data_IF_498712956368
#
_entry.id   IF_498712956368
#
_cell.length_a   1.000
_cell.length_b   1.000
_cell.length_c   1.000
_cell.angle_alpha   90.00
_cell.angle_beta   90.00
_cell.angle_gamma   90.00
#
_symmetry.space_group_name_H-M   'P 1'
#
loop_
_entity.id
_entity.type
_entity.pdbx_description
1 polymer ?
2 non-polymer ?
3 non-polymer ?
4 water ?
#
# COMPACT_ATOMS: atom_id res chain seq x y z
N UNK A 3 11.83 -19.60 0.59
CA UNK A 3 11.13 -18.94 -0.56
C UNK A 3 10.67 -17.52 -0.23
N UNK A 4 11.55 -16.56 -0.47
CA UNK A 4 11.27 -15.15 -0.20
C UNK A 4 10.24 -14.51 -1.13
N UNK A 5 9.32 -13.78 -0.52
CA UNK A 5 8.33 -12.99 -1.21
C UNK A 5 8.98 -11.75 -1.77
N UNK A 6 8.46 -11.21 -2.87
CA UNK A 6 8.99 -10.00 -3.45
C UNK A 6 8.44 -8.90 -2.63
N UNK A 7 9.16 -7.80 -2.59
CA UNK A 7 8.73 -6.71 -1.77
C UNK A 7 8.70 -5.57 -2.73
N UNK A 8 8.07 -4.49 -2.32
CA UNK A 8 7.84 -3.41 -3.23
C UNK A 8 8.13 -2.15 -2.50
N UNK A 9 8.75 -1.21 -3.17
CA UNK A 9 8.88 0.09 -2.57
C UNK A 9 8.31 1.15 -3.50
N UNK A 10 7.61 2.12 -2.93
CA UNK A 10 6.87 3.00 -3.82
C UNK A 10 6.88 4.49 -3.48
N UNK A 11 6.76 5.34 -4.50
CA UNK A 11 6.58 6.75 -4.19
C UNK A 11 5.66 7.36 -5.20
N UNK A 12 5.08 8.50 -4.81
CA UNK A 12 4.17 9.25 -5.65
C UNK A 12 4.29 10.79 -5.45
N UNK A 13 3.98 11.54 -6.50
CA UNK A 13 3.91 13.01 -6.46
C UNK A 13 2.75 13.51 -7.30
N UNK A 14 2.21 14.66 -6.93
CA UNK A 14 0.90 15.05 -7.38
C UNK A 14 0.68 16.58 -7.25
N UNK A 15 0.18 17.21 -8.30
CA UNK A 15 -0.28 18.61 -8.19
C UNK A 15 -1.56 18.87 -8.98
N UNK A 16 -2.37 19.80 -8.48
CA UNK A 16 -3.57 20.26 -9.18
C UNK A 16 -3.34 21.27 -10.35
N UNK A 17 -4.46 21.65 -10.99
CA UNK A 17 -4.51 22.70 -12.01
C UNK A 17 -4.28 24.03 -11.32
N UNK A 18 -3.34 24.81 -11.87
CA UNK A 18 -2.96 26.10 -11.29
C UNK A 18 -2.25 25.95 -9.95
N UNK A 19 -2.81 25.10 -9.09
CA UNK A 19 -2.14 24.68 -7.87
C UNK A 19 -2.63 25.36 -6.61
N UNK A 20 -3.91 25.19 -6.28
CA UNK A 20 -4.78 24.23 -6.94
C UNK A 20 -5.71 23.73 -5.87
N UNK A 21 -6.98 24.13 -5.96
CA UNK A 21 -7.98 23.77 -4.97
C UNK A 21 -8.05 22.24 -4.84
N UNK A 22 -8.61 21.56 -5.84
CA UNK A 22 -8.62 20.10 -5.93
C UNK A 22 -8.14 19.59 -7.31
N UNK A 23 -8.23 18.28 -7.51
CA UNK A 23 -7.70 17.62 -8.70
C UNK A 23 -8.62 16.47 -9.12
N UNK A 24 -8.90 16.40 -10.42
CA UNK A 24 -9.68 15.33 -11.02
C UNK A 24 -8.80 14.14 -11.29
N UNK A 25 -7.48 14.31 -11.12
CA UNK A 25 -6.57 13.17 -10.94
C UNK A 25 -6.79 12.52 -9.55
N UNK A 26 -6.56 11.20 -9.47
CA UNK A 26 -6.54 10.50 -8.17
C UNK A 26 -5.72 9.21 -8.24
N UNK A 27 -5.15 8.81 -7.11
CA UNK A 27 -4.27 7.63 -7.11
C UNK A 27 -4.38 6.81 -5.85
N UNK A 28 -4.14 5.51 -5.94
CA UNK A 28 -4.30 4.65 -4.78
C UNK A 28 -3.40 3.51 -4.98
N UNK A 29 -3.02 2.90 -3.87
CA UNK A 29 -2.33 1.61 -3.92
C UNK A 29 -2.71 0.88 -2.69
N UNK A 30 -2.56 -0.43 -2.74
CA UNK A 30 -2.85 -1.28 -1.61
C UNK A 30 -1.95 -2.50 -1.68
N UNK A 31 -1.76 -3.15 -0.55
CA UNK A 31 -0.89 -4.32 -0.57
C UNK A 31 -1.44 -5.34 0.37
N UNK A 32 -1.61 -6.57 -0.14
CA UNK A 32 -1.92 -7.73 0.71
C UNK A 32 -0.58 -8.38 0.97
N UNK A 33 -0.23 -8.45 2.25
CA UNK A 33 1.13 -8.73 2.65
C UNK A 33 1.59 -10.04 2.07
N UNK A 34 2.77 -10.03 1.46
CA UNK A 34 3.31 -11.23 0.81
C UNK A 34 2.52 -11.83 -0.40
N UNK A 35 1.21 -11.59 -0.46
CA UNK A 35 0.40 -11.98 -1.61
C UNK A 35 0.46 -10.96 -2.83
N UNK A 36 -0.10 -9.77 -2.65
CA UNK A 36 -0.48 -8.88 -3.76
C UNK A 36 -0.16 -7.36 -3.53
N UNK A 37 0.46 -6.71 -4.53
CA UNK A 37 0.49 -5.21 -4.65
C UNK A 37 -0.32 -4.65 -5.89
N UNK A 38 -1.12 -3.63 -5.64
CA UNK A 38 -1.79 -2.93 -6.73
C UNK A 38 -1.62 -1.40 -6.66
N UNK A 39 -1.36 -0.78 -7.80
CA UNK A 39 -1.40 0.71 -7.90
C UNK A 39 -2.38 1.23 -9.00
N UNK A 40 -3.02 2.37 -8.78
CA UNK A 40 -4.06 2.83 -9.69
C UNK A 40 -3.97 4.34 -9.87
N UNK A 41 -3.93 4.79 -11.13
CA UNK A 41 -4.24 6.21 -11.40
C UNK A 41 -5.51 6.38 -12.22
N UNK A 42 -6.32 7.35 -11.81
CA UNK A 42 -7.50 7.79 -12.55
C UNK A 42 -7.57 9.28 -12.82
N UNK A 43 -7.76 9.59 -14.09
CA UNK A 43 -8.13 10.93 -14.56
C UNK A 43 -9.63 11.02 -14.76
N UNK A 44 -10.34 11.63 -13.82
CA UNK A 44 -11.81 11.69 -13.87
C UNK A 44 -12.37 13.00 -14.43
N UNK A 48 -11.70 12.21 -10.14
CA UNK A 48 -11.47 10.80 -9.85
C UNK A 48 -12.62 10.07 -9.15
N UNK A 49 -13.39 10.83 -8.35
CA UNK A 49 -14.53 10.33 -7.54
C UNK A 49 -14.32 8.99 -6.76
N UNK A 50 -14.78 7.87 -7.32
CA UNK A 50 -14.72 6.51 -6.72
C UNK A 50 -13.28 6.04 -6.42
N UNK A 51 -12.92 5.98 -5.12
CA UNK A 51 -11.68 5.37 -4.58
C UNK A 51 -11.38 3.98 -5.17
N UNK A 52 -10.15 3.68 -5.57
CA UNK A 52 -9.90 2.34 -6.16
C UNK A 52 -9.99 1.18 -5.18
N UNK A 53 -9.63 1.44 -3.92
CA UNK A 53 -9.57 0.35 -3.01
C UNK A 53 -10.29 0.77 -1.76
N UNK A 54 -10.67 -0.18 -0.94
CA UNK A 54 -11.40 0.22 0.24
C UNK A 54 -11.34 -0.86 1.27
N UNK A 55 -11.81 -0.55 2.46
CA UNK A 55 -11.85 -1.52 3.52
C UNK A 55 -12.87 -2.54 3.08
N UNK A 56 -12.69 -3.77 3.48
CA UNK A 56 -13.71 -4.73 3.26
C UNK A 56 -14.93 -4.31 4.06
N UNK A 57 -16.01 -5.07 3.95
CA UNK A 57 -17.24 -4.78 4.66
C UNK A 57 -16.97 -4.46 6.13
N UNK A 58 -17.25 -5.42 7.00
CA UNK A 58 -17.03 -5.23 8.43
C UNK A 58 -16.23 -3.97 8.72
N UNK A 59 -14.95 -3.98 8.34
CA UNK A 59 -14.08 -2.84 8.56
C UNK A 59 -14.80 -1.53 8.26
N UNK A 60 -15.23 -1.36 7.02
CA UNK A 60 -15.94 -0.15 6.60
C UNK A 60 -16.88 0.35 7.69
N UNK A 61 -17.60 -0.55 8.38
CA UNK A 61 -18.44 -0.09 9.51
C UNK A 61 -17.65 0.35 10.73
N UNK A 62 -16.64 -0.44 11.08
CA UNK A 62 -15.79 -0.11 12.18
C UNK A 62 -15.20 1.28 11.94
N UNK A 63 -14.65 1.53 10.76
CA UNK A 63 -14.24 2.88 10.39
C UNK A 63 -15.33 3.97 10.59
N UNK A 64 -16.58 3.69 10.28
CA UNK A 64 -17.60 4.74 10.42
C UNK A 64 -17.73 5.19 11.87
N UNK A 65 -17.78 4.20 12.73
CA UNK A 65 -17.82 4.37 14.16
C UNK A 65 -16.58 5.10 14.68
N UNK A 66 -15.41 4.86 14.06
CA UNK A 66 -14.19 5.56 14.43
C UNK A 66 -14.22 7.06 14.14
N UNK A 67 -14.57 7.37 12.91
CA UNK A 67 -14.72 8.74 12.43
C UNK A 67 -15.75 9.57 13.18
N UNK A 68 -16.52 8.94 14.07
CA UNK A 68 -17.74 9.58 14.56
C UNK A 68 -17.64 10.11 16.01
N UNK A 69 -16.44 10.25 16.54
CA UNK A 69 -16.23 10.88 17.86
C UNK A 69 -17.05 10.50 19.11
N UNK A 70 -18.07 9.62 18.97
CA UNK A 70 -18.91 9.12 20.10
C UNK A 70 -18.11 8.64 21.31
N UNK A 71 -18.80 8.39 22.43
CA UNK A 71 -18.18 7.85 23.66
C UNK A 71 -17.54 6.49 23.37
N UNK A 72 -16.28 6.32 23.78
CA UNK A 72 -15.67 5.00 23.81
C UNK A 72 -16.70 3.92 24.15
N UNK A 73 -17.45 4.12 25.24
CA UNK A 73 -18.37 3.09 25.73
C UNK A 73 -19.42 2.73 24.70
N UNK A 74 -19.92 3.72 23.98
CA UNK A 74 -20.94 3.41 22.97
C UNK A 74 -20.33 2.77 21.72
N UNK A 75 -19.18 3.29 21.33
CA UNK A 75 -18.35 2.70 20.27
C UNK A 75 -18.07 1.21 20.56
N UNK A 76 -17.59 0.94 21.75
CA UNK A 76 -17.23 -0.41 22.10
C UNK A 76 -18.40 -1.37 22.11
N UNK A 77 -19.52 -0.93 22.67
CA UNK A 77 -20.71 -1.74 22.65
C UNK A 77 -20.97 -2.09 21.21
N UNK A 78 -21.09 -1.06 20.40
CA UNK A 78 -21.52 -1.27 19.04
C UNK A 78 -20.48 -2.07 18.24
N UNK A 79 -19.20 -1.71 18.37
CA UNK A 79 -18.23 -2.54 17.70
C UNK A 79 -18.36 -4.01 18.11
N UNK A 80 -18.60 -4.26 19.41
CA UNK A 80 -18.83 -5.63 19.82
C UNK A 80 -20.00 -6.24 19.08
N UNK A 81 -21.13 -5.55 18.94
CA UNK A 81 -22.31 -6.08 18.17
C UNK A 81 -21.88 -6.53 16.80
N UNK A 82 -21.20 -5.65 16.06
CA UNK A 82 -20.76 -5.98 14.72
C UNK A 82 -19.92 -7.28 14.69
N UNK A 83 -18.83 -7.29 15.44
CA UNK A 83 -17.94 -8.42 15.42
C UNK A 83 -18.55 -9.70 16.00
N UNK A 84 -19.60 -9.58 16.81
CA UNK A 84 -20.30 -10.77 17.27
C UNK A 84 -20.93 -11.49 16.09
N UNK A 85 -21.50 -10.74 15.15
CA UNK A 85 -22.20 -11.35 14.03
C UNK A 85 -21.25 -11.82 12.91
N UNK A 86 -20.08 -12.31 13.30
CA UNK A 86 -19.09 -12.78 12.33
C UNK A 86 -19.33 -14.24 11.96
N UNK A 87 -18.61 -14.71 10.95
CA UNK A 87 -18.74 -16.09 10.51
C UNK A 87 -17.63 -16.97 11.07
N UNK A 88 -17.90 -18.26 11.19
CA UNK A 88 -16.93 -19.21 11.72
C UNK A 88 -15.50 -18.72 11.50
N UNK A 89 -15.18 -18.41 10.25
CA UNK A 89 -13.85 -17.93 9.90
C UNK A 89 -13.81 -16.41 9.86
N UNK A 90 -13.42 -15.81 10.97
CA UNK A 90 -13.34 -14.36 11.07
C UNK A 90 -12.16 -13.92 11.94
N UNK A 91 -12.15 -14.41 13.18
CA UNK A 91 -13.19 -15.31 13.67
C UNK A 91 -13.72 -14.84 15.02
N UNK A 92 -13.61 -13.54 15.29
CA UNK A 92 -13.00 -12.62 14.34
C UNK A 92 -11.56 -12.29 14.73
N UNK A 93 -10.77 -13.33 14.98
CA UNK A 93 -9.37 -13.16 15.36
C UNK A 93 -9.16 -11.84 16.10
N UNK A 94 -7.98 -11.26 15.92
CA UNK A 94 -7.66 -10.03 16.55
C UNK A 94 -7.59 -9.12 15.36
N UNK A 95 -7.78 -7.84 15.58
CA UNK A 95 -7.57 -6.88 14.52
C UNK A 95 -6.76 -5.79 15.10
N UNK A 96 -5.76 -5.34 14.35
CA UNK A 96 -5.10 -4.14 14.71
C UNK A 96 -5.13 -3.15 13.53
N UNK A 97 -5.90 -2.08 13.66
CA UNK A 97 -6.14 -1.14 12.55
C UNK A 97 -5.64 0.24 12.88
N UNK A 98 -4.85 0.77 11.98
CA UNK A 98 -4.40 2.14 12.07
C UNK A 98 -4.85 2.91 10.85
N UNK A 99 -5.55 4.02 11.06
CA UNK A 99 -5.96 4.85 9.93
C UNK A 99 -5.44 6.24 10.14
N UNK A 100 -4.67 6.72 9.20
CA UNK A 100 -4.11 7.99 9.32
C UNK A 100 -4.64 8.93 8.26
N UNK A 101 -5.12 10.05 8.77
CA UNK A 101 -5.45 11.22 7.97
C UNK A 101 -4.23 11.85 7.38
N UNK A 102 -4.01 11.74 6.07
CA UNK A 102 -2.85 12.42 5.43
C UNK A 102 -2.95 13.96 5.35
N UNK A 103 -4.06 14.52 5.79
CA UNK A 103 -4.12 15.95 5.79
C UNK A 103 -3.59 16.58 7.07
N UNK A 104 -4.09 16.22 8.25
CA UNK A 104 -3.53 16.72 9.49
C UNK A 104 -2.60 15.73 10.29
N UNK A 105 -2.35 14.54 9.73
CA UNK A 105 -1.76 13.41 10.48
C UNK A 105 -2.46 12.98 11.75
N UNK A 106 -3.76 13.18 11.92
CA UNK A 106 -4.38 12.42 13.02
C UNK A 106 -4.44 10.96 12.62
N UNK A 107 -4.74 10.15 13.63
CA UNK A 107 -4.64 8.72 13.48
C UNK A 107 -5.68 8.16 14.35
N UNK A 108 -6.44 7.21 13.84
CA UNK A 108 -7.32 6.44 14.74
C UNK A 108 -6.76 5.03 14.83
N UNK A 109 -7.06 4.38 15.93
CA UNK A 109 -6.49 3.10 16.25
C UNK A 109 -7.63 2.28 16.75
N UNK A 110 -7.78 1.10 16.14
CA UNK A 110 -8.76 0.13 16.63
C UNK A 110 -8.00 -1.14 16.86
N UNK A 111 -8.24 -1.68 18.02
CA UNK A 111 -7.60 -2.89 18.50
C UNK A 111 -8.70 -3.79 19.03
N UNK A 112 -8.78 -4.97 18.42
CA UNK A 112 -9.76 -5.94 18.81
C UNK A 112 -8.93 -7.11 19.28
N UNK A 113 -8.80 -7.23 20.60
CA UNK A 113 -7.88 -8.18 21.20
C UNK A 113 -6.42 -8.12 20.70
N UNK A 114 -5.90 -6.96 20.33
CA UNK A 114 -4.58 -7.02 19.74
C UNK A 114 -3.53 -6.75 20.75
N UNK A 115 -2.29 -6.87 20.35
CA UNK A 115 -1.23 -6.46 21.20
C UNK A 115 -1.02 -4.98 21.01
N UNK A 116 -0.30 -4.36 21.92
CA UNK A 116 -0.15 -2.95 21.72
C UNK A 116 0.74 -2.67 20.54
N UNK A 117 0.86 -1.40 20.25
CA UNK A 117 1.77 -0.88 19.21
C UNK A 117 2.48 0.39 19.78
N UNK A 118 3.45 0.90 19.03
CA UNK A 118 4.33 1.91 19.58
C UNK A 118 4.62 3.02 18.57
N UNK A 119 4.75 4.21 19.12
CA UNK A 119 5.21 5.38 18.34
C UNK A 119 6.51 5.85 18.90
N UNK A 120 7.47 6.07 18.00
CA UNK A 120 8.75 6.60 18.36
C UNK A 120 8.86 8.04 17.83
N UNK A 121 8.59 8.96 18.75
CA UNK A 121 8.83 10.38 18.55
C UNK A 121 10.23 10.69 19.06
N UNK A 122 11.08 11.12 18.15
CA UNK A 122 12.48 11.42 18.40
C UNK A 122 13.15 10.33 19.20
N UNK A 123 13.35 10.61 20.48
CA UNK A 123 14.03 9.73 21.41
C UNK A 123 13.06 9.09 22.38
N UNK A 124 11.83 9.58 22.44
CA UNK A 124 10.86 8.92 23.28
C UNK A 124 10.19 7.73 22.55
N UNK A 125 9.63 6.81 23.31
CA UNK A 125 8.85 5.77 22.73
C UNK A 125 7.56 5.62 23.53
N UNK A 126 6.48 6.16 23.01
CA UNK A 126 5.27 6.04 23.73
C UNK A 126 4.61 4.83 23.19
N UNK A 127 3.68 4.34 23.95
CA UNK A 127 2.88 3.21 23.64
C UNK A 127 1.40 3.60 23.53
N UNK A 128 0.74 3.03 22.53
CA UNK A 128 -0.61 3.34 22.15
C UNK A 128 -1.63 2.52 22.95
N UNK A 129 -2.19 3.14 24.00
CA UNK A 129 -3.31 2.57 24.74
C UNK A 129 -4.27 3.70 25.18
N UNK A 130 -5.43 3.36 25.74
CA UNK A 130 -6.35 4.36 26.27
C UNK A 130 -6.80 4.06 27.71
N UNK A 131 -7.73 4.86 28.23
CA UNK A 131 -8.50 4.56 29.44
C UNK A 131 -9.61 5.60 29.62
N UNK A 137 -16.70 -2.02 31.99
CA UNK A 137 -17.52 -3.21 32.20
C UNK A 137 -17.35 -4.24 31.04
N UNK A 138 -18.44 -4.66 30.38
CA UNK A 138 -18.37 -5.77 29.39
C UNK A 138 -17.83 -5.36 28.01
N UNK A 139 -16.96 -6.20 27.49
CA UNK A 139 -16.25 -5.94 26.28
C UNK A 139 -15.95 -7.31 25.68
N UNK A 140 -17.02 -7.92 25.13
CA UNK A 140 -17.05 -9.31 24.64
C UNK A 140 -15.86 -9.73 23.79
N UNK A 141 -15.32 -8.82 22.97
CA UNK A 141 -14.16 -9.11 22.10
C UNK A 141 -12.89 -8.30 22.43
N UNK A 142 -12.93 -7.50 23.50
CA UNK A 142 -11.77 -6.76 24.02
C UNK A 142 -11.30 -5.64 23.06
N UNK A 143 -12.22 -4.69 22.85
CA UNK A 143 -12.08 -3.61 21.89
C UNK A 143 -11.51 -2.42 22.58
N UNK A 144 -10.54 -1.75 21.97
CA UNK A 144 -9.96 -0.54 22.52
C UNK A 144 -9.88 0.44 21.35
N UNK A 145 -10.30 1.67 21.56
CA UNK A 145 -10.27 2.72 20.51
C UNK A 145 -9.44 3.91 20.97
N UNK A 146 -8.55 4.46 20.15
CA UNK A 146 -7.61 5.50 20.59
C UNK A 146 -7.36 6.47 19.44
N UNK A 147 -7.13 7.75 19.71
CA UNK A 147 -6.62 8.63 18.68
C UNK A 147 -5.50 9.44 19.21
N UNK A 148 -4.67 9.92 18.32
CA UNK A 148 -3.44 10.54 18.64
C UNK A 148 -3.18 11.42 17.48
N UNK A 149 -2.43 12.46 17.75
CA UNK A 149 -1.94 13.32 16.73
C UNK A 149 -0.47 12.94 16.48
N UNK A 150 -0.15 12.63 15.23
CA UNK A 150 1.19 12.23 14.85
C UNK A 150 1.93 13.44 14.34
N UNK A 151 3.26 13.33 14.29
CA UNK A 151 4.10 14.42 13.77
C UNK A 151 5.11 13.94 12.76
N UNK A 152 5.54 14.81 11.84
CA UNK A 152 6.61 14.43 10.94
C UNK A 152 7.72 13.65 11.68
N UNK A 153 8.31 12.67 10.97
CA UNK A 153 9.35 11.83 11.52
C UNK A 153 8.88 10.84 12.57
N UNK A 154 7.59 10.86 12.98
CA UNK A 154 7.04 9.79 13.87
C UNK A 154 7.18 8.42 13.22
N UNK A 155 7.20 7.39 14.07
CA UNK A 155 7.40 6.01 13.59
C UNK A 155 6.44 5.18 14.35
N UNK A 156 5.56 4.57 13.56
CA UNK A 156 4.50 3.75 14.10
C UNK A 156 4.83 2.27 13.89
N UNK A 157 4.70 1.50 14.96
CA UNK A 157 5.04 0.10 14.91
C UNK A 157 3.89 -0.73 15.43
N UNK A 158 3.39 -1.60 14.58
CA UNK A 158 2.32 -2.51 14.95
C UNK A 158 2.93 -3.90 14.82
N UNK A 159 2.34 -4.86 15.54
CA UNK A 159 2.85 -6.21 15.53
C UNK A 159 1.77 -7.24 15.89
N UNK A 160 1.98 -8.51 15.44
CA UNK A 160 1.25 -9.64 16.10
C UNK A 160 1.93 -10.08 17.40
N UNK A 161 1.26 -10.99 18.13
CA UNK A 161 1.75 -11.39 19.47
C UNK A 161 2.94 -12.29 19.30
N UNK A 162 3.07 -12.80 18.10
CA UNK A 162 4.16 -13.63 17.78
C UNK A 162 5.41 -12.85 17.97
N UNK A 163 5.45 -11.63 17.47
CA UNK A 163 6.57 -10.73 17.71
C UNK A 163 6.55 -10.18 19.18
N UNK A 164 5.44 -9.63 19.61
CA UNK A 164 5.50 -8.87 20.81
C UNK A 164 5.62 -9.75 22.04
N UNK A 165 5.08 -10.96 21.94
CA UNK A 165 5.22 -11.96 23.00
C UNK A 165 6.34 -12.99 22.69
N UNK A 166 7.00 -12.85 21.55
CA UNK A 166 8.15 -13.68 21.21
C UNK A 166 9.30 -13.74 22.19
N UNK A 167 9.75 -12.59 22.72
CA UNK A 167 10.97 -12.72 23.53
C UNK A 167 10.84 -13.67 24.73
N UNK A 168 11.80 -14.58 24.83
CA UNK A 168 11.94 -15.59 25.91
C UNK A 168 12.31 -14.94 27.24
N UNK A 169 11.74 -15.52 28.31
CA UNK A 169 12.02 -15.09 29.66
C UNK A 169 12.16 -13.60 29.63
N UNK A 170 11.03 -12.94 29.38
CA UNK A 170 10.90 -11.51 29.55
C UNK A 170 9.57 -11.27 30.24
N UNK A 171 9.62 -10.46 31.29
CA UNK A 171 8.44 -10.19 32.15
C UNK A 171 7.72 -8.88 31.78
N UNK A 172 8.43 -8.00 31.07
CA UNK A 172 7.84 -6.77 30.57
C UNK A 172 8.10 -6.53 29.10
N UNK A 173 7.21 -7.08 28.27
CA UNK A 173 7.30 -6.85 26.82
C UNK A 173 7.24 -5.35 26.41
N UNK A 174 6.31 -4.58 26.99
CA UNK A 174 6.37 -3.09 26.81
C UNK A 174 7.79 -2.57 26.92
N UNK A 175 8.43 -2.86 28.06
CA UNK A 175 9.80 -2.42 28.32
C UNK A 175 10.84 -2.96 27.32
N UNK A 176 10.76 -4.27 27.04
CA UNK A 176 11.70 -4.85 26.11
C UNK A 176 11.65 -4.08 24.78
N UNK A 177 10.43 -3.93 24.28
CA UNK A 177 10.13 -3.25 23.06
C UNK A 177 10.57 -1.76 23.02
N UNK A 178 10.19 -0.96 24.03
CA UNK A 178 10.73 0.41 24.13
C UNK A 178 12.28 0.49 24.07
N UNK A 179 12.96 -0.38 24.84
CA UNK A 179 14.43 -0.41 24.85
C UNK A 179 14.94 -0.70 23.43
N UNK A 180 14.40 -1.72 22.77
CA UNK A 180 14.87 -2.02 21.38
C UNK A 180 14.63 -0.87 20.41
N UNK A 181 13.53 -0.18 20.63
CA UNK A 181 13.20 0.87 19.73
C UNK A 181 14.04 2.12 19.98
N UNK A 182 14.32 2.41 21.26
CA UNK A 182 15.25 3.51 21.54
C UNK A 182 16.61 3.18 20.91
N UNK A 183 16.94 1.90 20.76
CA UNK A 183 18.23 1.50 20.14
C UNK A 183 18.45 1.59 18.66
N UNK A 184 17.34 1.75 17.92
CA UNK A 184 17.37 1.83 16.45
C UNK A 184 18.22 2.98 15.95
N UNK A 185 19.17 2.69 15.09
CA UNK A 185 20.03 3.72 14.54
C UNK A 185 19.67 3.77 13.10
N UNK A 186 18.37 3.97 12.85
CA UNK A 186 17.85 4.05 11.51
C UNK A 186 16.44 4.48 11.53
N UNK A 187 16.11 5.16 10.45
CA UNK A 187 14.83 5.76 10.21
C UNK A 187 13.99 5.05 9.17
N UNK A 188 14.63 4.16 8.45
CA UNK A 188 14.01 3.39 7.37
C UNK A 188 13.06 2.28 7.88
N UNK A 189 11.76 2.43 7.60
CA UNK A 189 10.76 1.52 8.16
C UNK A 189 10.96 0.07 7.68
N UNK A 190 11.63 -0.15 6.54
CA UNK A 190 11.81 -1.54 6.15
C UNK A 190 12.91 -2.18 7.03
N UNK A 191 14.06 -1.45 7.18
CA UNK A 191 15.13 -1.84 8.09
C UNK A 191 14.61 -2.01 9.51
N UNK A 192 13.92 -1.01 10.04
CA UNK A 192 13.36 -1.21 11.37
C UNK A 192 12.56 -2.50 11.43
N UNK A 193 11.72 -2.76 10.43
CA UNK A 193 10.90 -3.95 10.47
C UNK A 193 11.81 -5.17 10.49
N UNK A 194 12.89 -5.13 9.73
CA UNK A 194 13.71 -6.35 9.71
C UNK A 194 14.48 -6.56 11.00
N UNK A 195 15.08 -5.47 11.52
CA UNK A 195 15.79 -5.51 12.79
C UNK A 195 14.92 -6.08 13.89
N UNK A 196 13.71 -5.56 14.07
CA UNK A 196 12.97 -6.04 15.17
C UNK A 196 12.73 -7.52 14.99
N UNK A 197 12.63 -7.95 13.75
CA UNK A 197 12.23 -9.31 13.51
C UNK A 197 13.46 -10.11 13.92
N UNK A 198 14.63 -9.70 13.41
CA UNK A 198 15.89 -10.28 13.84
C UNK A 198 16.02 -10.39 15.40
N UNK A 199 15.86 -9.28 16.11
CA UNK A 199 15.95 -9.35 17.53
C UNK A 199 15.10 -10.42 18.11
N UNK A 200 13.82 -10.41 17.80
CA UNK A 200 12.91 -11.36 18.46
C UNK A 200 13.31 -12.80 18.21
N UNK A 201 13.68 -13.12 16.97
CA UNK A 201 14.04 -14.48 16.62
C UNK A 201 15.27 -14.96 17.44
N UNK A 202 16.34 -14.16 17.42
CA UNK A 202 17.55 -14.44 18.16
C UNK A 202 17.36 -14.67 19.66
N UNK A 203 16.22 -14.28 20.23
CA UNK A 203 16.00 -14.59 21.64
C UNK A 203 15.55 -16.03 21.89
N UNK A 204 14.79 -16.58 20.95
CA UNK A 204 14.60 -18.03 20.80
C UNK A 204 15.82 -18.28 19.92
N UNK A 205 16.23 -19.50 19.63
CA UNK A 205 17.51 -19.53 18.88
C UNK A 205 17.30 -19.95 17.46
N UNK A 206 16.51 -19.13 16.76
CA UNK A 206 16.03 -19.47 15.44
C UNK A 206 14.62 -20.03 15.54
N UNK A 207 14.21 -20.41 16.74
CA UNK A 207 12.88 -21.02 16.90
C UNK A 207 11.73 -19.99 16.77
N UNK A 208 10.71 -20.33 15.99
CA UNK A 208 9.63 -19.39 15.77
C UNK A 208 8.34 -19.94 16.38
N UNK A 209 8.18 -19.76 17.69
CA UNK A 209 7.02 -20.31 18.44
C UNK A 209 5.68 -20.05 17.75
N UNK A 210 5.61 -18.94 17.01
CA UNK A 210 4.36 -18.41 16.44
C UNK A 210 4.61 -17.68 15.14
N UNK A 211 3.52 -17.30 14.46
CA UNK A 211 3.63 -16.44 13.29
C UNK A 211 3.97 -15.10 13.78
N UNK A 212 4.83 -14.44 13.03
CA UNK A 212 5.36 -13.20 13.47
C UNK A 212 5.16 -12.18 12.40
N UNK A 213 4.51 -11.09 12.77
CA UNK A 213 4.33 -9.96 11.87
C UNK A 213 4.68 -8.64 12.54
N UNK A 214 5.53 -7.86 11.91
CA UNK A 214 5.72 -6.48 12.29
C UNK A 214 5.55 -5.51 11.06
N UNK A 215 4.82 -4.41 11.30
CA UNK A 215 4.56 -3.35 10.31
C UNK A 215 4.93 -2.01 10.92
N UNK A 216 5.69 -1.28 10.12
CA UNK A 216 6.32 -0.03 10.49
C UNK A 216 5.95 1.03 9.46
N UNK A 217 5.45 2.14 10.00
CA UNK A 217 5.04 3.28 9.22
C UNK A 217 5.78 4.49 9.72
N UNK A 218 6.52 5.15 8.86
CA UNK A 218 7.01 6.51 9.11
C UNK A 218 6.18 7.64 8.46
N UNK A 219 5.84 8.69 9.24
CA UNK A 219 5.23 9.94 8.72
C UNK A 219 6.24 10.99 8.16
N UNK A 220 5.93 11.60 7.02
CA UNK A 220 6.83 12.55 6.37
C UNK A 220 6.06 13.80 5.95
N UNK A 221 6.43 14.98 6.44
CA UNK A 221 5.96 16.20 5.78
C UNK A 221 7.05 16.83 4.93
N UNK A 222 7.83 16.02 4.23
CA UNK A 222 8.82 16.58 3.31
C UNK A 222 8.10 17.26 2.14
N UNK A 223 8.77 18.30 1.65
CA UNK A 223 8.14 19.31 0.81
C UNK A 223 9.16 19.70 -0.23
N UNK A 224 8.98 19.25 -1.49
CA UNK A 224 10.04 19.18 -2.55
C UNK A 224 10.15 20.38 -3.51
N UNK A 225 11.25 20.46 -4.27
CA UNK A 225 11.42 21.58 -5.22
C UNK A 225 10.41 21.52 -6.36
N UNK A 226 9.27 22.18 -6.16
CA UNK A 226 8.23 22.41 -7.18
C UNK A 226 6.88 22.72 -6.53
N UNK B 4 0.10 21.05 1.82
CA UNK B 4 1.06 20.05 1.22
C UNK B 4 0.73 18.55 1.45
N UNK B 5 0.13 18.20 2.58
CA UNK B 5 -0.18 16.77 2.86
C UNK B 5 1.03 15.85 3.12
N UNK B 6 0.81 14.97 4.10
CA UNK B 6 1.86 14.09 4.52
C UNK B 6 2.01 12.90 3.63
N UNK B 7 3.24 12.43 3.46
CA UNK B 7 3.51 11.16 2.82
C UNK B 7 3.73 10.11 3.93
N UNK B 8 3.75 8.82 3.59
CA UNK B 8 4.14 7.85 4.60
C UNK B 8 5.09 6.99 3.88
N UNK B 9 5.99 6.43 4.63
CA UNK B 9 6.88 5.48 4.04
C UNK B 9 6.76 4.25 4.92
N UNK B 10 6.86 3.07 4.34
CA UNK B 10 6.48 1.89 5.13
C UNK B 10 7.32 0.68 4.80
N UNK B 11 7.36 -0.25 5.76
CA UNK B 11 8.09 -1.48 5.56
C UNK B 11 7.43 -2.54 6.37
N UNK B 12 7.71 -3.79 6.04
CA UNK B 12 7.13 -4.82 6.85
C UNK B 12 7.98 -6.08 6.79
N UNK B 13 7.71 -6.96 7.74
CA UNK B 13 8.43 -8.20 7.82
C UNK B 13 7.50 -9.20 8.42
N UNK B 14 7.57 -10.42 7.93
CA UNK B 14 6.66 -11.48 8.32
C UNK B 14 7.37 -12.84 8.34
N UNK B 15 6.95 -13.76 9.20
CA UNK B 15 7.44 -15.10 9.11
C UNK B 15 6.47 -16.00 9.75
N UNK B 16 6.38 -17.19 9.15
CA UNK B 16 5.43 -18.24 9.52
C UNK B 16 5.96 -19.13 10.61
N UNK B 17 5.08 -19.55 11.52
CA UNK B 17 5.42 -20.54 12.56
C UNK B 17 6.22 -21.71 11.99
N UNK B 18 7.05 -22.27 12.88
CA UNK B 18 7.88 -23.44 12.59
C UNK B 18 8.97 -23.22 11.57
N UNK B 19 9.01 -22.02 10.99
CA UNK B 19 9.95 -21.70 9.91
C UNK B 19 9.37 -21.62 8.51
N UNK B 20 8.04 -21.63 8.40
CA UNK B 20 7.42 -21.45 7.09
C UNK B 20 6.20 -22.30 6.91
N UNK B 21 5.74 -22.33 5.65
CA UNK B 21 4.44 -22.88 5.20
C UNK B 21 3.44 -21.71 5.06
N UNK B 22 2.29 -21.80 5.71
CA UNK B 22 1.32 -20.71 5.76
C UNK B 22 1.23 -20.14 7.20
N UNK B 23 0.62 -18.96 7.34
CA UNK B 23 0.47 -18.31 8.64
C UNK B 23 -0.99 -17.92 8.91
N UNK B 24 -1.36 -17.90 10.20
CA UNK B 24 -2.66 -17.38 10.69
C UNK B 24 -2.59 -15.87 10.86
N UNK B 25 -1.46 -15.26 10.52
CA UNK B 25 -1.30 -13.81 10.53
C UNK B 25 -1.57 -13.31 9.14
N UNK B 26 -2.35 -12.26 8.99
CA UNK B 26 -2.40 -11.55 7.72
C UNK B 26 -2.16 -10.10 7.99
N UNK B 27 -1.62 -9.44 6.97
CA UNK B 27 -1.46 -8.01 7.07
C UNK B 27 -1.66 -7.29 5.75
N UNK B 28 -2.20 -6.09 5.83
CA UNK B 28 -2.24 -5.27 4.62
C UNK B 28 -2.33 -3.85 4.93
N UNK B 29 -2.04 -3.08 3.91
CA UNK B 29 -2.20 -1.63 3.93
C UNK B 29 -2.70 -1.05 2.60
N UNK B 30 -3.25 0.16 2.68
CA UNK B 30 -3.64 0.94 1.51
C UNK B 30 -3.50 2.48 1.71
N UNK B 31 -3.24 3.18 0.61
CA UNK B 31 -3.23 4.62 0.58
C UNK B 31 -4.19 5.19 -0.49
N UNK B 32 -5.18 5.97 -0.03
CA UNK B 32 -5.86 6.96 -0.88
C UNK B 32 -4.96 8.18 -1.05
N UNK B 33 -4.27 8.24 -2.16
CA UNK B 33 -3.35 9.31 -2.50
C UNK B 33 -3.80 10.60 -1.84
N UNK B 34 -2.84 11.23 -1.18
CA UNK B 34 -3.06 12.47 -0.42
C UNK B 34 -4.16 12.51 0.60
N UNK B 35 -4.94 11.46 0.84
CA UNK B 35 -6.03 11.62 1.79
C UNK B 35 -5.98 10.64 2.92
N UNK B 36 -5.68 9.37 2.63
CA UNK B 36 -5.84 8.35 3.70
C UNK B 36 -4.77 7.29 3.61
N UNK B 37 -4.21 6.90 4.76
CA UNK B 37 -3.35 5.71 4.80
C UNK B 37 -3.95 4.76 5.81
N UNK B 38 -4.02 3.45 5.49
CA UNK B 38 -4.46 2.50 6.54
C UNK B 38 -3.62 1.24 6.64
N UNK B 39 -3.45 0.72 7.85
CA UNK B 39 -2.66 -0.50 8.00
C UNK B 39 -3.37 -1.39 8.96
N UNK B 40 -3.34 -2.68 8.67
CA UNK B 40 -4.05 -3.62 9.52
C UNK B 40 -3.25 -4.89 9.65
N UNK B 41 -3.45 -5.52 10.82
CA UNK B 41 -2.84 -6.82 11.12
C UNK B 41 -3.86 -7.68 11.74
N UNK B 42 -3.89 -8.91 11.31
CA UNK B 42 -4.78 -9.88 11.92
C UNK B 42 -4.15 -11.23 12.19
N UNK B 43 -4.78 -11.96 13.11
CA UNK B 43 -4.25 -13.20 13.67
C UNK B 43 -5.50 -14.05 13.88
N UNK B 44 -5.67 -15.10 13.07
CA UNK B 44 -6.75 -16.09 13.26
C UNK B 44 -6.89 -17.11 12.15
N UNK B 49 -10.45 -16.14 6.14
CA UNK B 49 -10.43 -15.92 4.69
C UNK B 49 -10.17 -14.45 4.29
N UNK B 50 -10.43 -13.51 5.21
CA UNK B 50 -10.60 -12.07 4.90
C UNK B 50 -9.33 -11.22 4.66
N UNK B 51 -9.34 -10.48 3.54
CA UNK B 51 -8.37 -9.40 3.30
C UNK B 51 -8.94 -8.08 3.83
N UNK B 52 -8.10 -7.17 4.26
CA UNK B 52 -8.61 -6.03 5.04
C UNK B 52 -9.08 -5.03 4.03
N UNK B 53 -8.39 -5.03 2.89
CA UNK B 53 -8.68 -4.12 1.87
C UNK B 53 -8.87 -4.77 0.49
N UNK B 54 -9.67 -4.07 -0.31
CA UNK B 54 -10.03 -4.60 -1.61
C UNK B 54 -10.30 -3.48 -2.57
N UNK B 55 -10.40 -3.87 -3.83
CA UNK B 55 -10.78 -2.97 -4.86
C UNK B 55 -12.25 -2.74 -4.92
N UNK B 56 -12.55 -1.61 -5.53
CA UNK B 56 -13.84 -1.18 -6.00
C UNK B 56 -15.06 -2.00 -5.87
N UNK B 57 -15.22 -2.90 -6.80
CA UNK B 57 -16.52 -3.39 -7.04
C UNK B 57 -16.54 -3.46 -8.51
N UNK B 58 -16.43 -2.35 -9.21
CA UNK B 58 -16.08 -2.70 -10.53
C UNK B 58 -14.68 -3.26 -10.64
N UNK B 59 -13.72 -2.75 -9.87
CA UNK B 59 -12.35 -3.27 -10.11
C UNK B 59 -12.23 -4.75 -9.74
N UNK B 60 -12.90 -5.14 -8.65
CA UNK B 60 -12.96 -6.55 -8.32
C UNK B 60 -13.29 -7.33 -9.60
N UNK B 61 -14.40 -6.93 -10.26
CA UNK B 61 -14.95 -7.67 -11.39
C UNK B 61 -13.96 -7.76 -12.50
N UNK B 62 -13.47 -6.59 -12.93
CA UNK B 62 -12.49 -6.64 -14.00
C UNK B 62 -11.29 -7.45 -13.59
N UNK B 63 -11.12 -7.64 -12.28
CA UNK B 63 -9.99 -8.47 -11.84
C UNK B 63 -10.24 -9.96 -12.04
N UNK B 64 -11.43 -10.41 -11.66
CA UNK B 64 -11.81 -11.79 -11.87
C UNK B 64 -11.45 -12.22 -13.27
N UNK B 65 -12.05 -11.52 -14.23
CA UNK B 65 -11.79 -11.75 -15.64
C UNK B 65 -10.31 -11.79 -15.91
N UNK B 66 -9.61 -10.68 -15.67
CA UNK B 66 -8.16 -10.67 -15.79
C UNK B 66 -7.46 -11.97 -15.34
N UNK B 67 -8.16 -12.75 -14.50
CA UNK B 67 -7.64 -14.01 -13.97
C UNK B 67 -8.01 -15.23 -14.82
N UNK B 68 -9.19 -15.79 -14.59
CA UNK B 68 -9.64 -17.01 -15.30
C UNK B 68 -9.20 -17.05 -16.78
N UNK B 69 -8.79 -18.26 -17.20
CA UNK B 69 -8.22 -18.57 -18.53
C UNK B 69 -8.33 -17.56 -19.67
N UNK B 70 -9.57 -17.27 -20.05
CA UNK B 70 -9.95 -16.26 -21.08
C UNK B 70 -8.85 -15.71 -21.99
N UNK B 71 -9.07 -15.88 -23.29
CA UNK B 71 -8.20 -15.29 -24.28
C UNK B 71 -8.39 -13.78 -24.25
N UNK B 72 -7.27 -13.06 -24.04
CA UNK B 72 -7.28 -11.60 -23.78
C UNK B 72 -8.16 -10.76 -24.72
N UNK B 73 -8.27 -11.17 -25.98
CA UNK B 73 -9.18 -10.56 -26.95
C UNK B 73 -10.64 -10.61 -26.49
N UNK B 74 -11.07 -11.75 -25.93
CA UNK B 74 -12.39 -11.89 -25.31
C UNK B 74 -12.54 -10.98 -24.09
N UNK B 75 -11.59 -11.08 -23.17
CA UNK B 75 -11.55 -10.28 -21.95
C UNK B 75 -11.69 -8.80 -22.18
N UNK B 76 -10.96 -8.29 -23.19
CA UNK B 76 -11.05 -6.89 -23.55
C UNK B 76 -12.52 -6.57 -23.85
N UNK B 77 -13.13 -7.45 -24.65
CA UNK B 77 -14.51 -7.32 -25.04
C UNK B 77 -15.27 -7.23 -23.75
N UNK B 78 -14.99 -8.16 -22.86
CA UNK B 78 -15.79 -8.40 -21.66
C UNK B 78 -15.70 -7.28 -20.62
N UNK B 79 -14.45 -6.87 -20.35
CA UNK B 79 -14.18 -5.67 -19.55
C UNK B 79 -15.00 -4.48 -20.07
N UNK B 80 -14.98 -4.33 -21.39
CA UNK B 80 -15.70 -3.26 -22.08
C UNK B 80 -17.19 -3.27 -21.82
N UNK B 81 -17.73 -4.46 -21.82
CA UNK B 81 -19.11 -4.64 -21.50
C UNK B 81 -19.44 -4.24 -20.05
N UNK B 82 -18.63 -4.64 -19.07
CA UNK B 82 -18.87 -4.30 -17.66
C UNK B 82 -18.71 -2.81 -17.47
N UNK B 83 -17.60 -2.31 -18.04
CA UNK B 83 -17.34 -0.88 -18.05
C UNK B 83 -18.54 -0.05 -18.45
N UNK B 84 -19.46 -0.61 -19.24
CA UNK B 84 -20.64 0.11 -19.79
C UNK B 84 -21.69 0.25 -18.75
N UNK B 85 -21.54 -0.56 -17.71
CA UNK B 85 -22.55 -0.67 -16.66
C UNK B 85 -22.43 0.49 -15.70
N UNK B 86 -21.32 1.22 -15.82
CA UNK B 86 -21.00 2.29 -14.92
C UNK B 86 -22.05 3.40 -14.97
N UNK B 87 -22.28 3.97 -13.77
CA UNK B 87 -23.27 5.03 -13.51
C UNK B 87 -22.93 6.29 -14.31
N UNK B 88 -23.82 6.65 -15.23
CA UNK B 88 -23.60 7.83 -16.06
C UNK B 88 -23.30 9.06 -15.21
N UNK B 89 -22.01 9.35 -15.02
CA UNK B 89 -20.95 8.53 -15.60
C UNK B 89 -19.66 8.66 -14.81
N UNK B 90 -18.99 7.54 -14.60
CA UNK B 90 -17.74 7.52 -13.85
C UNK B 90 -16.60 6.94 -14.69
N UNK B 91 -16.95 6.02 -15.58
CA UNK B 91 -15.96 5.39 -16.44
C UNK B 91 -15.50 6.33 -17.54
N UNK B 92 -16.06 7.53 -17.56
CA UNK B 92 -15.71 8.53 -18.56
C UNK B 92 -14.26 8.98 -18.41
N UNK B 93 -13.62 8.53 -17.33
CA UNK B 93 -12.23 8.88 -17.07
C UNK B 93 -11.28 7.78 -17.53
N UNK B 94 -10.04 7.85 -17.08
CA UNK B 94 -9.03 6.85 -17.44
C UNK B 94 -8.60 6.04 -16.23
N UNK B 95 -8.55 4.72 -16.41
CA UNK B 95 -8.15 3.82 -15.33
C UNK B 95 -6.83 3.16 -15.65
N UNK B 96 -5.84 3.35 -14.78
CA UNK B 96 -4.54 2.78 -15.05
C UNK B 96 -4.17 1.94 -13.81
N UNK B 97 -4.07 0.63 -14.00
CA UNK B 97 -4.00 -0.26 -12.92
C UNK B 97 -2.88 -1.25 -13.13
N UNK B 98 -1.88 -1.31 -12.24
CA UNK B 98 -0.92 -2.42 -12.31
C UNK B 98 -1.11 -3.26 -11.06
N UNK B 99 -1.04 -4.57 -11.23
CA UNK B 99 -1.33 -5.51 -10.17
C UNK B 99 -0.21 -6.52 -10.08
N UNK B 100 0.61 -6.42 -9.04
CA UNK B 100 1.80 -7.27 -8.97
C UNK B 100 1.55 -8.40 -8.05
N UNK B 101 1.79 -9.62 -8.52
CA UNK B 101 1.77 -10.80 -7.65
C UNK B 101 3.13 -10.88 -6.91
N UNK B 102 3.08 -10.84 -5.58
CA UNK B 102 4.36 -10.81 -4.85
C UNK B 102 5.08 -12.16 -4.72
N UNK B 103 4.43 -13.24 -5.16
CA UNK B 103 5.06 -14.53 -5.08
C UNK B 103 6.09 -14.72 -6.15
N UNK B 104 5.88 -14.12 -7.33
CA UNK B 104 6.67 -14.48 -8.55
C UNK B 104 6.95 -13.31 -9.46
N UNK B 105 6.46 -12.14 -9.04
CA UNK B 105 6.83 -10.85 -9.64
C UNK B 105 6.11 -10.60 -10.98
N UNK B 106 5.07 -11.39 -11.23
CA UNK B 106 4.32 -11.27 -12.49
C UNK B 106 3.41 -10.04 -12.39
N UNK B 107 3.42 -9.23 -13.45
CA UNK B 107 2.57 -8.05 -13.47
C UNK B 107 1.34 -8.14 -14.40
N UNK B 108 0.25 -7.48 -14.02
CA UNK B 108 -0.88 -7.32 -14.93
C UNK B 108 -1.30 -5.88 -15.01
N UNK B 109 -1.32 -5.40 -16.25
CA UNK B 109 -1.75 -4.05 -16.56
C UNK B 109 -3.15 -4.02 -17.11
N UNK B 110 -3.85 -2.98 -16.76
CA UNK B 110 -5.15 -2.78 -17.23
C UNK B 110 -5.27 -1.28 -17.50
N UNK B 111 -5.22 -0.94 -18.78
CA UNK B 111 -5.36 0.45 -19.17
C UNK B 111 -6.78 0.75 -19.67
N UNK B 112 -7.26 1.95 -19.42
CA UNK B 112 -8.57 2.33 -19.89
C UNK B 112 -8.44 3.77 -20.29
N UNK B 113 -8.32 4.01 -21.60
CA UNK B 113 -8.18 5.35 -22.14
C UNK B 113 -7.13 6.08 -21.37
N UNK B 114 -5.94 5.51 -21.33
CA UNK B 114 -4.88 6.03 -20.44
C UNK B 114 -3.51 6.05 -21.08
N UNK B 115 -2.68 6.98 -20.62
CA UNK B 115 -1.35 7.16 -21.16
C UNK B 115 -0.61 5.93 -20.78
N UNK B 116 0.40 5.55 -21.55
CA UNK B 116 1.08 4.30 -21.22
C UNK B 116 2.05 4.44 -20.04
N UNK B 117 2.68 3.33 -19.68
CA UNK B 117 3.51 3.29 -18.51
C UNK B 117 4.83 2.57 -18.85
N UNK B 118 5.84 2.78 -18.02
CA UNK B 118 7.17 2.33 -18.36
C UNK B 118 7.88 1.58 -17.25
N UNK B 119 8.77 0.69 -17.69
CA UNK B 119 9.61 -0.12 -16.83
C UNK B 119 11.06 0.16 -17.18
N UNK B 120 11.81 0.71 -16.23
CA UNK B 120 13.27 0.81 -16.32
C UNK B 120 13.85 -0.50 -15.82
N UNK B 121 14.80 -1.09 -16.56
CA UNK B 121 15.40 -2.36 -16.18
C UNK B 121 16.84 -2.30 -16.57
N UNK B 122 17.70 -2.20 -15.56
CA UNK B 122 19.09 -1.80 -15.75
C UNK B 122 18.99 -0.37 -16.26
N UNK B 123 19.01 -0.24 -17.58
CA UNK B 123 18.58 0.98 -18.24
C UNK B 123 17.68 0.71 -19.47
N UNK B 124 17.72 -0.51 -20.01
CA UNK B 124 16.70 -0.97 -20.96
C UNK B 124 15.34 -0.54 -20.36
N UNK B 125 14.69 0.40 -21.04
CA UNK B 125 13.45 1.04 -20.58
C UNK B 125 12.23 0.63 -21.41
N UNK B 126 11.95 -0.67 -21.54
CA UNK B 126 10.84 -1.06 -22.41
C UNK B 126 9.53 -0.43 -21.93
N UNK B 127 8.64 -0.12 -22.86
CA UNK B 127 7.33 0.46 -22.56
C UNK B 127 6.26 -0.61 -22.45
N UNK B 128 5.26 -0.36 -21.62
CA UNK B 128 4.29 -1.41 -21.40
C UNK B 128 3.32 -1.37 -22.56
N UNK B 129 3.55 -2.24 -23.55
CA UNK B 129 2.55 -2.47 -24.63
C UNK B 129 2.19 -3.97 -24.81
N UNK B 130 0.89 -4.23 -25.07
CA UNK B 130 0.37 -5.58 -25.32
C UNK B 130 0.72 -6.13 -26.71
N UNK B 131 1.27 -7.35 -26.75
CA UNK B 131 1.95 -7.88 -27.96
C UNK B 131 1.19 -7.75 -29.29
N UNK B 132 -0.12 -7.96 -29.26
CA UNK B 132 -1.00 -7.71 -30.42
C UNK B 132 -2.26 -6.89 -30.10
N UNK B 133 -2.25 -5.65 -30.55
CA UNK B 133 -3.38 -4.73 -30.39
C UNK B 133 -4.61 -5.22 -31.18
N UNK B 134 -5.58 -5.89 -30.51
CA UNK B 134 -6.61 -6.68 -31.21
C UNK B 134 -7.56 -5.82 -32.05
N UNK B 135 -7.60 -6.07 -33.35
CA UNK B 135 -8.51 -5.38 -34.27
C UNK B 135 -9.62 -6.30 -34.66
N UNK B 136 -10.82 -5.74 -34.85
CA UNK B 136 -11.93 -6.58 -35.24
C UNK B 136 -13.07 -6.60 -34.25
N UNK B 137 -13.14 -5.57 -33.41
CA UNK B 137 -14.15 -5.49 -32.38
C UNK B 137 -14.49 -4.04 -32.03
N UNK B 138 -15.48 -3.86 -31.15
CA UNK B 138 -15.72 -2.57 -30.55
C UNK B 138 -15.01 -2.42 -29.20
N UNK B 139 -14.01 -1.54 -29.16
CA UNK B 139 -13.35 -1.14 -27.95
C UNK B 139 -13.76 0.25 -27.56
N UNK B 140 -14.98 0.35 -27.05
CA UNK B 140 -15.53 1.60 -26.61
C UNK B 140 -14.57 2.39 -25.73
N UNK B 141 -13.96 1.71 -24.74
CA UNK B 141 -13.25 2.45 -23.69
C UNK B 141 -11.76 2.37 -23.84
N UNK B 142 -11.37 2.00 -25.05
CA UNK B 142 -9.99 2.03 -25.44
C UNK B 142 -9.21 1.31 -24.32
N UNK B 143 -9.51 0.03 -24.18
CA UNK B 143 -9.10 -0.80 -23.09
C UNK B 143 -7.98 -1.71 -23.51
N UNK B 144 -6.87 -1.62 -22.76
CA UNK B 144 -5.64 -2.37 -23.01
C UNK B 144 -5.38 -3.26 -21.80
N UNK B 145 -4.63 -4.35 -22.03
CA UNK B 145 -4.40 -5.38 -21.04
C UNK B 145 -3.08 -6.05 -21.34
N UNK B 146 -2.27 -6.24 -20.31
CA UNK B 146 -0.88 -6.62 -20.55
C UNK B 146 -0.29 -7.38 -19.39
N UNK B 147 0.60 -8.32 -19.72
CA UNK B 147 1.39 -9.06 -18.75
C UNK B 147 2.87 -8.88 -19.06
N UNK B 148 3.65 -8.51 -18.06
CA UNK B 148 5.08 -8.65 -18.20
C UNK B 148 5.48 -9.57 -17.08
N UNK B 149 6.74 -10.00 -17.11
CA UNK B 149 7.29 -10.66 -15.96
C UNK B 149 8.38 -9.75 -15.45
N UNK B 150 8.14 -9.27 -14.23
CA UNK B 150 8.99 -8.29 -13.56
C UNK B 150 10.15 -8.99 -12.88
N UNK B 151 11.24 -8.25 -12.70
CA UNK B 151 12.41 -8.82 -12.06
C UNK B 151 12.96 -7.89 -10.99
N UNK B 152 13.61 -8.51 -10.00
CA UNK B 152 14.23 -7.79 -8.90
C UNK B 152 14.97 -6.56 -9.42
N UNK B 153 14.55 -5.37 -9.03
CA UNK B 153 15.22 -4.15 -9.47
C UNK B 153 14.45 -3.25 -10.42
N UNK B 154 13.39 -3.75 -11.07
CA UNK B 154 12.62 -2.99 -12.06
C UNK B 154 12.00 -1.73 -11.47
N UNK B 155 12.14 -0.62 -12.17
CA UNK B 155 11.37 0.57 -11.80
C UNK B 155 10.17 0.70 -12.71
N UNK B 156 8.99 0.66 -12.10
CA UNK B 156 7.77 0.85 -12.82
C UNK B 156 7.21 2.24 -12.57
N UNK B 157 7.00 2.98 -13.66
CA UNK B 157 6.45 4.35 -13.54
C UNK B 157 5.03 4.50 -14.16
N UNK B 158 4.17 5.27 -13.52
CA UNK B 158 2.81 5.44 -14.00
C UNK B 158 2.41 6.89 -13.84
N UNK B 159 1.78 7.47 -14.86
CA UNK B 159 1.30 8.84 -14.73
C UNK B 159 -0.05 9.11 -15.40
N UNK B 160 -0.59 10.29 -15.08
CA UNK B 160 -1.75 10.79 -15.80
C UNK B 160 -1.28 11.69 -16.96
N UNK B 161 -2.15 11.87 -17.98
CA UNK B 161 -1.94 12.79 -19.14
C UNK B 161 -1.19 14.09 -18.77
N UNK B 162 -1.60 14.65 -17.63
CA UNK B 162 -1.09 15.93 -17.14
C UNK B 162 0.42 16.00 -17.01
N UNK B 163 1.08 14.87 -17.20
CA UNK B 163 2.51 14.86 -17.06
C UNK B 163 3.12 14.15 -18.21
N UNK B 164 2.45 13.13 -18.76
CA UNK B 164 2.99 12.48 -19.95
C UNK B 164 3.01 13.41 -21.18
N UNK B 165 2.20 14.45 -21.12
CA UNK B 165 2.06 15.39 -22.21
C UNK B 165 2.67 16.76 -21.90
N UNK B 166 2.55 17.20 -20.64
CA UNK B 166 3.25 18.37 -20.10
C UNK B 166 4.36 18.95 -20.96
N UNK B 167 5.43 18.16 -21.26
CA UNK B 167 6.43 18.56 -22.23
C UNK B 167 5.91 19.54 -23.29
N UNK B 168 6.15 20.83 -23.06
CA UNK B 168 5.65 21.94 -23.92
C UNK B 168 6.18 21.83 -25.35
N UNK B 169 7.48 21.58 -25.46
CA UNK B 169 8.06 21.03 -26.68
C UNK B 169 7.55 19.59 -26.90
N UNK B 170 6.43 19.48 -27.62
CA UNK B 170 5.64 18.26 -27.77
C UNK B 170 6.44 17.22 -28.60
N UNK B 171 5.75 16.43 -29.41
CA UNK B 171 6.38 15.62 -30.46
C UNK B 171 7.16 14.40 -29.99
N UNK B 172 6.47 13.27 -30.00
CA UNK B 172 6.95 12.01 -29.46
C UNK B 172 7.37 12.09 -27.99
N UNK B 173 6.38 12.09 -27.11
CA UNK B 173 6.65 12.07 -25.66
C UNK B 173 7.15 10.74 -25.17
N UNK B 174 6.76 9.67 -25.86
CA UNK B 174 7.33 8.35 -25.66
C UNK B 174 8.83 8.44 -25.50
N UNK B 175 9.52 8.76 -26.59
CA UNK B 175 10.97 8.74 -26.55
C UNK B 175 11.53 9.87 -25.67
N UNK B 176 10.68 10.86 -25.33
CA UNK B 176 11.05 11.91 -24.39
C UNK B 176 11.16 11.41 -22.95
N UNK B 177 10.23 10.55 -22.56
CA UNK B 177 10.15 10.04 -21.22
C UNK B 177 11.34 9.11 -20.97
N UNK B 178 11.49 8.10 -21.82
CA UNK B 178 12.65 7.20 -21.77
C UNK B 178 13.96 7.95 -21.72
N UNK B 179 13.92 9.23 -22.10
CA UNK B 179 15.10 10.08 -22.09
C UNK B 179 15.33 10.55 -20.65
N UNK B 180 14.31 11.11 -20.04
CA UNK B 180 14.46 11.57 -18.66
C UNK B 180 14.59 10.38 -17.73
N UNK B 181 14.18 9.20 -18.22
CA UNK B 181 14.22 7.97 -17.42
C UNK B 181 15.58 7.26 -17.41
N UNK B 182 16.20 7.19 -18.58
CA UNK B 182 17.53 6.63 -18.72
C UNK B 182 18.55 7.51 -17.99
N UNK B 183 18.21 8.79 -17.81
CA UNK B 183 19.11 9.75 -17.16
C UNK B 183 18.78 10.00 -15.71
N UNK B 184 18.83 8.94 -14.92
CA UNK B 184 18.43 8.97 -13.51
C UNK B 184 19.54 8.40 -12.67
N UNK B 185 20.13 9.23 -11.83
CA UNK B 185 21.15 8.73 -10.91
C UNK B 185 20.47 7.82 -9.88
N UNK B 186 19.34 8.26 -9.33
CA UNK B 186 18.72 7.56 -8.21
C UNK B 186 17.99 6.24 -8.51
N UNK B 187 17.57 5.60 -7.44
CA UNK B 187 16.84 4.37 -7.56
C UNK B 187 15.65 4.40 -6.64
N UNK B 188 15.39 5.58 -6.09
CA UNK B 188 14.40 5.80 -5.07
C UNK B 188 13.05 6.20 -5.69
N UNK B 189 12.02 5.33 -5.58
CA UNK B 189 10.66 5.68 -5.96
C UNK B 189 10.28 7.13 -5.68
N UNK B 190 10.38 7.57 -4.42
CA UNK B 190 9.90 8.92 -4.17
C UNK B 190 10.75 9.98 -4.81
N UNK B 191 12.05 9.72 -4.99
CA UNK B 191 12.88 10.72 -5.67
C UNK B 191 12.45 10.78 -7.10
N UNK B 192 12.61 9.66 -7.82
CA UNK B 192 12.12 9.56 -9.19
C UNK B 192 10.77 10.32 -9.38
N UNK B 193 9.79 10.06 -8.53
CA UNK B 193 8.52 10.71 -8.70
C UNK B 193 8.72 12.21 -8.66
N UNK B 194 9.21 12.69 -7.51
CA UNK B 194 9.48 14.09 -7.27
C UNK B 194 10.38 14.72 -8.34
N UNK B 195 11.32 13.96 -8.89
CA UNK B 195 12.11 14.45 -10.01
C UNK B 195 11.19 14.69 -11.17
N UNK B 196 10.77 13.60 -11.83
CA UNK B 196 9.88 13.66 -13.01
C UNK B 196 8.87 14.80 -12.92
N UNK B 197 8.23 14.94 -11.77
CA UNK B 197 7.34 16.04 -11.60
C UNK B 197 8.04 17.34 -12.01
N UNK B 198 9.09 17.72 -11.28
CA UNK B 198 10.00 18.86 -11.60
C UNK B 198 10.50 18.93 -13.07
N UNK B 199 11.11 17.83 -13.55
CA UNK B 199 11.61 17.72 -14.93
C UNK B 199 10.58 18.01 -16.04
N UNK B 200 9.33 18.30 -15.67
CA UNK B 200 8.38 18.85 -16.64
C UNK B 200 7.79 20.16 -16.19
N UNK B 201 7.64 20.39 -14.89
CA UNK B 201 7.12 21.69 -14.45
C UNK B 201 8.05 22.80 -14.93
N UNK B 202 9.36 22.60 -14.73
CA UNK B 202 10.37 23.49 -15.30
C UNK B 202 9.98 23.91 -16.71
N UNK B 203 9.58 22.93 -17.53
CA UNK B 203 9.22 23.18 -18.92
C UNK B 203 8.15 24.27 -19.16
N UNK B 204 7.53 24.79 -18.10
CA UNK B 204 6.62 25.94 -18.22
C UNK B 204 6.67 26.86 -17.02
N UNK B 205 7.83 26.90 -16.36
CA UNK B 205 7.96 27.50 -15.03
C UNK B 205 6.92 26.87 -14.09
N UNK B 206 6.27 27.69 -13.26
CA UNK B 206 5.23 27.20 -12.35
C UNK B 206 3.94 27.01 -13.09
N UNK B 207 2.82 27.24 -12.38
CA UNK B 207 1.45 27.02 -12.88
C UNK B 207 1.35 25.99 -14.00
N UNK B 208 0.68 24.87 -13.71
CA UNK B 208 0.53 23.81 -14.70
C UNK B 208 -0.87 23.74 -15.33
N UNK B 209 -0.87 23.40 -16.62
CA UNK B 209 -2.06 23.30 -17.45
C UNK B 209 -3.09 22.41 -16.80
N UNK B 210 -2.73 21.13 -16.71
CA UNK B 210 -3.62 20.07 -16.29
C UNK B 210 -3.46 19.73 -14.77
N UNK B 211 -3.95 18.55 -14.37
CA UNK B 211 -3.64 17.88 -13.11
C UNK B 211 -2.47 16.95 -13.34
N UNK B 212 -1.59 16.86 -12.35
CA UNK B 212 -0.42 16.01 -12.47
C UNK B 212 -0.34 14.96 -11.36
N UNK B 213 -0.13 13.71 -11.77
CA UNK B 213 0.28 12.69 -10.85
C UNK B 213 1.19 11.68 -11.55
N UNK B 214 2.19 11.20 -10.81
CA UNK B 214 3.06 10.11 -11.21
C UNK B 214 3.27 9.17 -10.01
N UNK B 215 3.13 7.86 -10.22
CA UNK B 215 3.56 6.94 -9.20
C UNK B 215 4.60 6.00 -9.70
N UNK B 216 5.45 5.61 -8.76
CA UNK B 216 6.62 4.79 -9.08
C UNK B 216 6.80 3.72 -8.06
N UNK B 217 7.17 2.56 -8.56
CA UNK B 217 7.14 1.36 -7.79
C UNK B 217 8.42 0.61 -8.12
N UNK B 218 9.16 0.17 -7.09
CA UNK B 218 10.37 -0.61 -7.28
C UNK B 218 10.15 -1.95 -6.68
N UNK B 219 10.48 -2.98 -7.44
CA UNK B 219 10.38 -4.39 -7.05
C UNK B 219 11.71 -4.87 -6.45
N UNK B 220 11.65 -5.46 -5.25
CA UNK B 220 12.85 -5.95 -4.52
C UNK B 220 12.72 -7.41 -4.12
N UNK B 221 13.82 -8.15 -4.14
CA UNK B 221 13.81 -9.50 -3.65
C UNK B 221 14.89 -9.76 -2.63
N UNK B 222 15.21 -8.76 -1.81
CA UNK B 222 16.26 -8.94 -0.84
C UNK B 222 15.93 -10.01 0.20
N UNK B 223 16.93 -10.81 0.55
CA UNK B 223 16.71 -11.74 1.61
C UNK B 223 17.42 -11.11 2.79
N UNK B 224 16.66 -10.81 3.83
CA UNK B 224 17.16 -10.17 5.04
C UNK B 224 17.78 -11.23 5.98
N UNK B 225 18.81 -10.80 6.72
CA UNK B 225 19.62 -11.69 7.56
C UNK B 225 18.73 -12.63 8.30
N UNK B 226 17.65 -12.10 8.87
CA UNK B 226 16.86 -12.90 9.76
C UNK B 226 16.28 -14.11 9.03
N UNK B 227 16.16 -14.02 7.70
CA UNK B 227 15.53 -15.09 6.89
C UNK B 227 16.40 -16.32 6.88
N UNK B 228 17.71 -16.10 7.06
CA UNK B 228 18.74 -17.12 7.08
C UNK B 228 18.82 -17.94 8.38
N UNK B 229 18.62 -17.29 9.53
CA UNK B 229 18.66 -17.96 10.84
C UNK B 229 17.80 -19.22 10.88
N UNK B 230 18.45 -20.35 11.07
CA UNK B 230 17.82 -21.65 10.95
C UNK B 230 16.94 -21.93 12.11
N UNK B 231 15.94 -22.75 11.90
CA UNK B 231 15.06 -23.18 12.97
C UNK B 231 15.24 -24.65 13.10
N UNK B 232 15.08 -25.15 14.32
CA UNK B 232 15.45 -26.52 14.69
C UNK B 232 14.77 -27.64 13.89
N UNK B 233 15.47 -28.77 13.83
CA UNK B 233 14.98 -30.00 13.24
C UNK B 233 13.84 -30.71 13.96
N UNK B 234 13.18 -31.60 13.23
CA UNK B 234 12.06 -32.41 13.77
C UNK B 234 12.56 -33.81 14.20
X LIG C 1 -0.19 -15.19 17.08
X LIG D 1 0.38 1.00 0.41
X LIG D 1 2.17 2.66 0.94
X LIG D 1 1.65 1.55 0.01
X LIG D 1 2.71 0.45 -0.20
X LIG D 1 4.19 0.80 0.10
X LIG D 1 4.52 2.13 0.81
X LIG D 1 5.95 2.64 0.42
X LIG D 1 1.30 3.79 0.89
X LIG D 1 4.90 0.72 -1.13
X LIG D 1 3.49 3.08 0.57
X LIG D 1 6.54 3.61 1.28
X LIG D 1 2.36 -0.70 0.53
X LIG E 1 -5.82 15.38 -17.27
#
# INVERSE_FOLDING_TARGET
>A
GPAMSYRVSTGAAHAAKGGGLVSGDSYSMMELGARKYAAAISDGMGNGARAHFESNETIKLLEKILESGIDEKIAIKTINSILSLRTTDEIYSTLDLSIIDLQDASCKFLKVGSTPSFIKRGDQVMKVQASNLPIGIINEFDVEVVSEQLKAGDLLIMMSDGIFEGPKHVENHDLWMKRKMKGLKTNDPQEIADLLMEEVIRTRSGQIEDDMTVVVVRIDHNTPKWASIPVPAIFQNKQEIS
>B
GPAMSYRVSTGAAHAAKGGGLVSGDSYSMMELGARKYAAAISDGMGNGARAHFESNETIKLLEKILESGIDEKIAIKTINSILSLRTTDEIYSTLDLSIIDLQDASCKFLKVGSTPSFIKRGDQVMKVQASNLPIGIINEFDVEVVSEQLKAGDLLIMMSDGIFEGPKHVENHDLWMKRKMKGLKTNDPQEIADLLMEEVIRTRSGQIEDDMTVVVVRIDHNTPKWASIPVPAIFQNKQEIS
>C hetero
1 MN MN
>D hetero
1 GL0 O2 C1 C2 C3 C4 C5 C6 O1 O4 O5 O6 O3
>E hetero
1 MN MN
#
